data_IF_140986644044
#
_entry.id   IF_140986644044
#
_cell.length_a   1.000
_cell.length_b   1.000
_cell.length_c   1.000
_cell.angle_alpha   90.00
_cell.angle_beta   90.00
_cell.angle_gamma   90.00
#
_symmetry.space_group_name_H-M   'P 1'
#
loop_
_entity.id
_entity.type
_entity.pdbx_description
1 polymer ?
#
# COMPACT_ATOMS: atom_id res chain seq x y z
N UNK A 1 35.57 22.39 1.79
CA UNK A 1 34.28 22.88 1.21
C UNK A 1 33.27 22.01 0.35
N UNK A 2 33.71 21.20 -0.58
CA UNK A 2 33.22 20.03 -1.16
C UNK A 2 32.92 19.18 -0.20
N UNK A 3 34.23 18.54 0.43
CA UNK A 3 34.41 17.17 1.42
C UNK A 3 33.02 17.50 2.68
N UNK A 4 33.00 18.54 3.11
CA UNK A 4 32.04 19.19 4.40
C UNK A 4 31.01 19.27 3.74
N UNK A 5 30.29 19.79 2.73
CA UNK A 5 29.05 19.87 2.19
C UNK A 5 28.53 18.62 1.74
N UNK A 6 29.25 17.18 1.63
CA UNK A 6 28.89 16.58 1.56
C UNK A 6 29.15 15.41 2.76
N UNK A 7 29.53 15.83 3.53
CA UNK A 7 29.43 15.32 4.94
C UNK A 7 28.49 15.56 5.92
N UNK A 8 27.99 16.76 5.63
CA UNK A 8 26.52 17.32 6.28
C UNK A 8 25.44 16.81 5.84
N UNK A 9 25.66 16.88 4.20
CA UNK A 9 24.79 16.43 3.29
C UNK A 9 24.22 14.77 3.70
N UNK A 10 25.35 13.79 3.81
CA UNK A 10 25.56 12.29 4.40
C UNK A 10 24.78 12.25 5.86
N UNK A 11 25.50 13.35 6.81
CA UNK A 11 24.92 13.33 8.05
C UNK A 11 23.65 13.59 8.67
N UNK A 12 22.96 14.71 8.03
CA UNK A 12 21.44 15.25 7.81
C UNK A 12 20.40 14.01 6.93
N UNK A 13 20.84 14.31 5.48
CA UNK A 13 20.09 13.74 5.02
C UNK A 13 20.10 12.20 4.48
N UNK A 14 21.12 11.84 4.63
CA UNK A 14 21.89 10.27 4.63
C UNK A 14 21.26 9.09 5.67
N UNK A 15 21.25 9.63 6.44
CA UNK A 15 20.47 9.15 7.86
C UNK A 15 18.84 9.27 7.87
N UNK A 16 18.62 10.25 7.11
CA UNK A 16 17.01 9.96 6.92
C UNK A 16 16.75 9.18 5.46
N UNK A 17 17.18 8.85 5.02
CA UNK A 17 16.96 7.62 3.96
C UNK A 17 17.46 6.41 4.25
N UNK A 18 18.57 6.49 5.03
CA UNK A 18 18.63 5.05 5.81
C UNK A 18 17.31 4.63 6.55
N UNK A 19 16.98 5.98 7.69
CA UNK A 19 15.37 4.99 8.26
C UNK A 19 14.41 5.23 7.50
N UNK A 20 13.74 6.05 6.56
CA UNK A 20 13.27 5.50 5.46
C UNK A 20 12.74 4.39 4.97
N UNK A 21 14.27 3.95 4.31
CA UNK A 21 14.58 2.76 3.65
C UNK A 21 14.57 1.23 4.66
N UNK A 22 14.69 1.57 6.06
CA UNK A 22 14.17 0.66 6.84
C UNK A 22 13.15 0.19 6.71
N UNK A 23 12.04 1.35 6.96
CA UNK A 23 11.02 1.51 7.38
C UNK A 23 9.99 0.98 6.41
N UNK A 24 10.12 1.25 5.14
CA UNK A 24 9.78 0.80 3.61
C UNK A 24 10.46 -0.60 3.86
N UNK A 25 11.36 -0.84 3.58
CA UNK A 25 12.05 -2.79 3.72
C UNK A 25 11.10 -3.22 4.93
N UNK A 26 11.09 -3.03 6.24
CA UNK A 26 10.49 -3.38 7.18
C UNK A 26 9.05 -3.76 6.82
N UNK A 27 8.72 -2.88 6.30
CA UNK A 27 6.72 -2.87 5.82
C UNK A 27 6.45 -3.90 4.92
N UNK A 28 7.29 -3.67 3.57
CA UNK A 28 7.33 -5.18 2.89
C UNK A 28 8.26 -6.13 3.54
N UNK A 29 8.66 -6.32 4.40
CA UNK A 29 9.02 -7.67 5.01
C UNK A 29 7.59 -7.98 5.73
N UNK A 30 6.76 -7.62 5.85
CA UNK A 30 5.10 -8.02 6.68
C UNK A 30 4.53 -8.91 5.54
N UNK A 31 4.63 -9.01 4.31
CA UNK A 31 4.41 -9.95 3.40
C UNK A 31 4.73 -11.53 3.01
N UNK A 32 6.00 -11.30 4.25
CA UNK A 32 6.22 -12.77 4.55
C UNK A 32 5.22 -13.59 5.45
N UNK A 33 4.47 -12.87 6.06
CA UNK A 33 3.18 -13.57 6.30
C UNK A 33 2.42 -14.04 6.12
N UNK A 34 2.46 -13.79 4.63
CA UNK A 34 1.15 -14.45 4.07
C UNK A 34 1.59 -15.82 3.55
N UNK A 35 1.06 -17.09 3.61
CA UNK A 35 1.79 -18.23 3.32
C UNK A 35 1.58 -18.79 1.14
N UNK A 36 1.97 -17.24 0.67
CA UNK A 36 1.68 -17.89 -0.63
C UNK A 36 3.33 -17.00 -1.43
N UNK A 37 3.86 -18.09 -2.04
CA UNK A 37 5.09 -17.48 -2.38
C UNK A 37 5.30 -16.40 -3.23
N UNK A 38 4.30 -15.84 -4.36
CA UNK A 38 4.22 -14.55 -4.65
C UNK A 38 4.41 -13.34 -4.31
N UNK A 39 3.30 -13.44 -3.08
CA UNK A 39 3.31 -12.20 -2.22
C UNK A 39 5.37 -12.04 -1.61
N UNK A 40 5.69 -13.58 -1.20
CA UNK A 40 7.03 -13.25 -1.14
C UNK A 40 8.29 -13.30 -1.85
N UNK A 41 7.73 -13.46 -2.96
CA UNK A 41 8.82 -13.05 -4.27
C UNK A 41 8.51 -11.24 -4.54
N UNK A 42 7.58 -11.23 -3.93
CA UNK A 42 7.34 -9.15 -4.09
C UNK A 42 7.90 -8.54 -2.99
N UNK A 43 8.13 -9.33 -1.69
CA UNK A 43 8.58 -8.72 -0.59
C UNK A 43 10.67 -8.70 -0.74
N UNK A 44 10.28 -9.92 -1.94
CA UNK A 44 12.17 -9.64 -1.82
C UNK A 44 12.93 -8.82 -3.07
N UNK A 45 11.70 -8.51 -3.74
CA UNK A 45 12.01 -7.58 -4.92
C UNK A 45 12.39 -6.27 -4.20
N UNK A 46 11.05 -6.19 -3.49
CA UNK A 46 11.10 -4.85 -2.87
C UNK A 46 11.91 -4.36 -2.10
N UNK A 47 12.36 -5.30 -1.40
CA UNK A 47 13.75 -4.83 0.27
C UNK A 47 14.38 -5.09 -0.60
N UNK A 48 14.96 -5.78 -1.85
CA UNK A 48 15.69 -5.55 -2.58
C UNK A 48 16.34 -4.17 -3.43
N UNK A 49 15.50 -3.71 -3.90
CA UNK A 49 15.36 -2.75 -4.52
C UNK A 49 15.60 -1.62 -3.53
N UNK A 50 14.90 -1.27 -2.15
CA UNK A 50 14.79 -0.34 -1.39
C UNK A 50 16.09 -0.43 -0.54
N UNK A 51 16.93 -1.53 -0.40
CA UNK A 51 18.68 -1.89 0.10
C UNK A 51 19.36 -1.23 -1.13
N UNK A 52 19.12 -1.34 -2.03
CA UNK A 52 19.98 -1.02 -3.28
C UNK A 52 20.03 0.76 -3.39
N UNK A 53 18.59 1.19 -3.13
CA UNK A 53 18.22 2.40 -3.74
C UNK A 53 19.05 3.10 -2.34
N UNK A 54 19.22 2.66 -1.02
CA UNK A 54 19.75 2.87 0.06
C UNK A 54 21.43 3.25 0.06
N UNK A 55 21.95 2.21 -0.62
CA UNK A 55 23.41 2.18 -0.98
C UNK A 55 23.75 3.06 -1.71
N UNK A 56 23.07 2.97 -3.02
CA UNK A 56 22.97 4.07 -3.94
C UNK A 56 22.69 5.41 -3.76
N UNK A 57 22.03 5.97 -2.72
CA UNK A 57 21.82 7.20 -1.84
C UNK A 57 22.81 7.47 -1.03
N UNK A 58 23.32 6.39 -0.09
CA UNK A 58 24.67 6.88 0.87
C UNK A 58 26.05 6.92 0.42
N UNK A 59 25.83 5.93 -0.55
CA UNK A 59 27.62 5.29 -1.22
C UNK A 59 27.78 6.42 -2.12
N UNK A 60 27.40 5.60 -3.10
CA UNK A 60 27.46 6.27 -4.35
C UNK A 60 27.78 7.60 -5.03
N UNK A 61 26.04 8.17 -4.27
CA UNK A 61 25.94 9.36 -4.61
C UNK A 61 26.79 10.38 -4.14
N UNK A 62 26.73 10.12 -3.02
CA UNK A 62 28.16 11.20 -2.52
C UNK A 62 29.19 11.12 -2.91
N UNK A 63 29.94 9.85 -3.08
CA UNK A 63 31.15 9.60 -4.12
C UNK A 63 31.05 10.54 -5.43
N UNK A 64 29.82 10.23 -6.00
CA UNK A 64 29.77 11.01 -7.42
C UNK A 64 29.93 12.54 -7.04
N UNK A 65 28.96 13.34 -6.18
CA UNK A 65 28.84 14.31 -5.89
C UNK A 65 30.39 14.92 -5.31
N UNK A 66 31.21 14.33 -4.51
CA UNK A 66 32.52 14.67 -4.67
C UNK A 66 33.00 14.62 -5.87
N UNK A 67 33.31 13.57 -6.81
CA UNK A 67 33.66 13.96 -7.97
C UNK A 67 33.05 14.90 -9.02
N UNK A 68 31.65 15.65 -9.01
CA UNK A 68 31.45 16.06 -9.93
C UNK A 68 31.60 17.83 -9.24
N UNK A 69 31.67 17.68 -8.00
CA UNK A 69 32.05 19.24 -6.77
C UNK A 69 31.32 19.98 -7.47
N UNK A 70 31.62 21.20 -7.75
CA UNK A 70 31.26 23.04 -7.99
C UNK A 70 30.18 21.99 -9.48
N UNK A 71 30.46 21.34 -10.16
CA UNK A 71 29.58 21.59 -11.49
C UNK A 71 28.37 20.40 -10.90
N UNK A 72 28.05 19.92 -9.70
CA UNK A 72 26.91 19.97 -9.80
C UNK A 72 25.82 20.56 -8.76
N UNK A 73 26.60 22.03 -8.46
CA UNK A 73 25.84 22.69 -7.76
C UNK A 73 25.23 23.58 -9.23
N UNK A 74 23.86 23.68 -8.76
CA UNK A 74 22.98 24.91 -10.04
C UNK A 74 23.06 26.08 -9.73
N UNK A 75 23.69 27.20 -10.62
CA UNK A 75 24.25 28.33 -10.34
C UNK A 75 23.11 29.17 -9.82
N UNK A 76 22.14 28.94 -9.44
CA UNK A 76 21.15 29.86 -8.78
C UNK A 76 21.00 30.40 -7.28
N UNK A 77 21.31 31.15 -7.35
CA UNK A 77 20.99 31.45 -5.48
C UNK A 77 20.52 31.40 -4.67
N UNK A 78 20.38 30.23 -3.64
CA UNK A 78 19.45 30.00 -2.94
C UNK A 78 18.13 31.13 -2.31
N UNK A 79 17.36 31.21 -3.07
CA UNK A 79 16.36 32.34 -2.68
C UNK A 79 15.01 32.38 -0.93
N UNK A 80 16.11 33.69 -0.45
CA UNK A 80 15.42 33.39 0.86
C UNK A 80 13.63 33.25 0.93
N UNK A 81 13.07 33.48 -0.25
CA UNK A 81 11.77 34.06 -0.01
C UNK A 81 11.11 32.75 -0.26
N UNK A 82 11.88 31.62 -0.45
CA UNK A 82 11.84 30.15 -0.23
C UNK A 82 11.20 30.11 1.00
N UNK A 83 11.17 30.68 2.10
CA UNK A 83 10.30 30.39 3.69
C UNK A 83 9.52 30.75 3.71
N UNK A 84 9.20 31.86 2.45
CA UNK A 84 7.31 32.48 2.32
C UNK A 84 6.74 32.17 0.90
N UNK A 85 7.21 30.87 0.20
CA UNK A 85 6.43 29.88 -0.85
C UNK A 85 5.37 29.71 -0.89
N UNK A 86 5.16 29.00 -1.93
CA UNK A 86 3.51 28.44 -1.75
C UNK A 86 2.87 27.81 -0.48
N UNK A 87 4.06 26.62 -0.31
CA UNK A 87 3.71 25.77 0.80
C UNK A 87 3.56 26.47 1.93
N UNK A 88 4.26 27.39 2.39
CA UNK A 88 4.34 28.03 3.37
C UNK A 88 2.82 29.14 3.59
N UNK A 89 2.38 29.54 2.66
CA UNK A 89 1.55 30.45 2.77
C UNK A 89 0.37 29.52 2.55
N UNK A 90 0.13 28.04 1.80
CA UNK A 90 -1.08 27.26 1.98
C UNK A 90 -0.74 26.56 3.72
N UNK A 91 0.08 25.99 3.84
CA UNK A 91 0.23 25.19 5.19
C UNK A 91 -0.35 26.73 6.08
N UNK A 92 -0.35 28.05 6.71
CA UNK A 92 -0.43 28.82 7.27
C UNK A 92 -1.71 29.68 6.98
N UNK A 93 -2.27 29.24 5.74
CA UNK A 93 -3.59 29.34 5.52
C UNK A 93 -4.98 28.43 6.02
N UNK A 94 -4.58 26.89 6.11
CA UNK A 94 -5.01 25.99 6.62
C UNK A 94 -5.15 26.01 7.66
N UNK A 95 -4.00 26.52 9.12
CA UNK A 95 -3.92 26.46 10.20
C UNK A 95 -4.58 27.87 10.67
N UNK A 96 -5.24 28.75 10.13
CA UNK A 96 -5.93 29.63 9.85
C UNK A 96 -7.67 29.37 10.76
N UNK A 97 -7.93 28.16 9.52
CA UNK A 97 -8.81 27.62 9.55
C UNK A 97 -9.03 26.11 9.66
N UNK A 98 -8.46 25.71 10.49
CA UNK A 98 -7.93 24.21 10.69
C UNK A 98 -8.75 23.06 10.25
N UNK A 99 -10.32 23.38 11.06
CA UNK A 99 -11.55 22.81 11.05
C UNK A 99 -12.51 22.68 9.73
N UNK A 100 -12.24 24.03 9.11
CA UNK A 100 -12.94 24.23 7.85
C UNK A 100 -12.15 23.21 6.97
N UNK A 101 -11.14 23.56 6.63
CA UNK A 101 -9.75 23.08 5.70
C UNK A 101 -9.55 21.83 5.65
N UNK A 102 -9.72 21.28 6.92
CA UNK A 102 -9.08 20.25 7.38
C UNK A 102 -10.67 19.14 7.28
N UNK A 103 -11.86 19.48 7.92
CA UNK A 103 -13.35 19.01 7.55
C UNK A 103 -12.99 18.76 5.66
N UNK A 104 -13.06 19.83 5.36
CA UNK A 104 -13.44 20.05 3.66
C UNK A 104 -12.52 18.86 2.91
N UNK A 105 -11.73 18.64 3.40
CA UNK A 105 -10.55 17.55 2.96
C UNK A 105 -11.02 16.14 2.96
N UNK A 106 -11.07 16.10 4.50
CA UNK A 106 -11.71 14.91 4.89
C UNK A 106 -13.07 14.54 3.97
N UNK A 107 -13.80 15.24 4.20
CA UNK A 107 -14.85 14.90 3.03
C UNK A 107 -14.88 14.69 1.41
N UNK A 108 -14.09 15.41 1.16
CA UNK A 108 -13.40 14.71 -0.40
C UNK A 108 -13.14 13.14 -0.42
N UNK A 109 -12.18 13.22 0.57
CA UNK A 109 -11.51 12.06 1.17
C UNK A 109 -11.97 10.70 1.11
N UNK A 110 -13.27 11.02 2.07
CA UNK A 110 -14.47 10.31 2.66
C UNK A 110 -15.04 9.54 1.22
N UNK A 111 -15.40 10.96 0.32
CA UNK A 111 -16.28 10.67 -0.74
C UNK A 111 -15.31 9.83 -2.25
N UNK A 112 -14.13 10.28 -2.18
CA UNK A 112 -13.47 9.21 -2.99
C UNK A 112 -12.65 8.24 -2.90
N UNK A 113 -12.96 7.57 -1.08
CA UNK A 113 -12.68 6.60 -0.14
C UNK A 113 -14.51 5.37 -0.57
N UNK A 114 -15.38 6.27 -0.62
CA UNK A 114 -16.57 5.48 -0.34
C UNK A 114 -16.64 4.38 -1.21
N UNK A 115 -16.54 4.12 -2.21
CA UNK A 115 -16.72 3.34 -2.89
C UNK A 115 -15.96 1.85 -2.52
N UNK A 116 -14.82 1.69 -1.57
CA UNK A 116 -14.35 0.76 -1.27
C UNK A 116 -15.27 0.05 -0.01
N UNK A 117 -16.16 0.41 0.28
CA UNK A 117 -17.25 -0.49 1.32
C UNK A 117 -17.91 -1.49 0.09
N UNK A 118 -18.00 -1.13 -0.78
CA UNK A 118 -18.41 -1.95 -1.99
C UNK A 118 -17.10 -3.02 -2.46
N UNK A 119 -16.13 -3.27 -1.78
CA UNK A 119 -15.34 -4.07 -2.96
C UNK A 119 -15.44 -5.80 -2.66
N UNK A 120 -15.59 -6.08 -4.12
CA UNK A 120 -16.18 -7.75 -4.12
C UNK A 120 -15.17 -8.11 -4.55
N UNK A 121 -14.50 -9.44 -3.70
CA UNK A 121 -13.30 -9.96 -4.27
C UNK A 121 -13.69 -10.98 -4.94
N UNK A 122 -13.21 -11.53 -5.97
CA UNK A 122 -12.95 -12.54 -7.07
C UNK A 122 -11.87 -13.35 -7.93
N UNK A 123 -11.48 -14.08 -8.15
CA UNK A 123 -10.82 -14.85 -9.12
C UNK A 123 -10.75 -13.59 -10.58
N UNK A 124 -9.76 -13.62 -11.00
CA UNK A 124 -9.37 -13.32 -12.57
C UNK A 124 -10.45 -14.21 -13.10
N UNK A 125 -10.49 -14.07 -14.55
CA UNK A 125 -10.73 -15.03 -15.48
C UNK A 125 -10.18 -14.26 -17.05
N UNK A 126 -10.65 -14.81 -17.99
CA UNK A 126 -10.37 -14.60 -19.59
C UNK A 126 -10.59 -12.83 -19.86
N UNK A 127 -11.29 -12.53 -18.98
CA UNK A 127 -11.80 -10.74 -19.27
C UNK A 127 -10.81 -9.91 -18.90
N UNK A 128 -9.47 -10.34 -17.74
CA UNK A 128 -9.20 -9.55 -17.63
C UNK A 128 -7.76 -9.17 -19.04
N UNK A 129 -8.16 -9.61 -20.20
CA UNK A 129 -7.29 -9.45 -21.23
C UNK A 129 -8.21 -8.96 -22.37
N UNK A 130 -7.45 -7.87 -23.22
CA UNK A 130 -8.78 -7.21 -23.89
C UNK A 130 -9.02 -8.03 -25.06
N UNK A 131 -10.38 -7.51 -25.65
CA UNK A 131 -11.05 -8.76 -26.76
C UNK A 131 -11.04 -8.98 -27.87
N UNK A 132 -9.25 -7.92 -28.18
CA UNK A 132 -8.91 -8.42 -29.35
C UNK A 132 -8.24 -9.54 -29.16
N UNK A 133 -8.03 -9.66 -28.05
CA UNK A 133 -6.53 -11.15 -28.06
C UNK A 133 -7.31 -12.39 -28.32
N UNK A 134 -6.65 -13.42 -29.05
CA UNK A 134 -7.63 -14.82 -29.51
C UNK A 134 -7.96 -15.50 -28.55
N UNK A 135 -6.98 -15.30 -27.25
CA UNK A 135 -7.12 -16.58 -26.03
C UNK A 135 -8.75 -15.68 -25.76
N UNK A 136 -9.28 -14.40 -25.33
CA UNK A 136 -10.36 -14.14 -24.76
C UNK A 136 -11.34 -14.32 -25.87
N UNK A 137 -11.22 -14.33 -27.42
CA UNK A 137 -12.36 -14.77 -27.75
C UNK A 137 -12.59 -16.33 -27.70
N UNK A 138 -11.73 -16.93 -27.77
CA UNK A 138 -11.63 -18.80 -27.43
C UNK A 138 -12.77 -18.77 -26.15
N UNK A 139 -11.85 -18.40 -25.17
CA UNK A 139 -13.41 -18.79 -23.62
C UNK A 139 -14.46 -17.57 -24.10
N UNK A 140 -14.82 -16.65 -24.50
CA UNK A 140 -15.84 -15.98 -25.03
C UNK A 140 -17.46 -16.58 -25.88
N UNK A 141 -16.97 -17.73 -26.81
CA UNK A 141 -17.03 -18.69 -27.60
C UNK A 141 -17.64 -19.65 -26.36
N UNK A 142 -16.58 -20.34 -25.74
CA UNK A 142 -16.98 -21.63 -24.32
C UNK A 142 -18.20 -20.74 -23.52
N UNK A 143 -17.86 -19.70 -23.21
CA UNK A 143 -19.27 -19.13 -22.49
C UNK A 143 -20.44 -18.54 -23.20
N UNK A 144 -20.60 -18.76 -24.56
CA UNK A 144 -21.94 -18.69 -25.44
C UNK A 144 -22.23 -19.93 -25.45
N UNK A 145 -21.93 -20.52 -26.13
CA UNK A 145 -22.05 -22.20 -26.61
C UNK A 145 -21.95 -23.01 -25.60
N UNK A 146 -21.60 -22.86 -24.78
CA UNK A 146 -21.66 -23.76 -23.14
C UNK A 146 -22.15 -24.01 -21.90
N UNK A 147 -23.45 -24.26 -21.66
CA UNK A 147 -23.77 -24.03 -19.86
C UNK A 147 -23.48 -24.85 -18.88
N UNK A 148 -22.43 -25.27 -18.93
CA UNK A 148 -21.36 -26.13 -17.87
C UNK A 148 -20.41 -25.59 -17.88
N UNK A 149 -19.96 -25.46 -16.72
CA UNK A 149 -18.46 -24.72 -16.18
C UNK A 149 -17.69 -25.92 -16.00
N UNK A 150 -17.73 -26.81 -17.10
CA UNK A 150 -16.66 -28.10 -16.66
C UNK A 150 -15.14 -27.98 -16.45
N UNK A 151 -14.83 -26.59 -16.93
CA UNK A 151 -13.56 -26.00 -16.21
C UNK A 151 -13.48 -25.64 -14.80
N UNK A 152 -14.62 -25.38 -14.32
CA UNK A 152 -14.38 -25.25 -12.96
C UNK A 152 -14.86 -26.09 -12.12
N UNK A 153 -15.40 -27.56 -12.11
CA UNK A 153 -15.82 -28.06 -11.44
C UNK A 153 -14.73 -28.18 -10.38
N UNK A 154 -15.63 -28.34 -8.84
CA UNK A 154 -14.49 -28.48 -7.38
C UNK A 154 -14.47 -30.04 -7.60
N UNK A 155 -13.02 -30.48 -7.43
CA UNK A 155 -12.77 -31.89 -7.46
C UNK A 155 -12.50 -32.42 -5.82
N UNK A 156 -13.22 -33.03 -5.69
CA UNK A 156 -13.38 -34.15 -4.49
C UNK A 156 -12.23 -35.03 -4.55
N UNK A 157 -11.56 -35.22 -3.78
CA UNK A 157 -10.75 -36.69 -3.69
C UNK A 157 -10.98 -37.42 -2.21
N UNK A 158 -11.39 -38.01 -2.87
CA UNK A 158 -11.22 -39.25 -1.31
C UNK A 158 -10.54 -40.42 -1.59
N UNK A 159 -8.99 -40.59 -1.06
CA UNK A 159 -7.74 -41.20 -1.60
C UNK A 159 -8.22 -42.51 -0.72
N UNK A 160 -8.77 -42.91 0.51
CA UNK A 160 -9.08 -44.20 1.16
C UNK A 160 -10.96 -44.70 1.60
N UNK A 161 -11.66 -43.88 0.35
CA UNK A 161 -13.37 -44.34 0.59
C UNK A 161 -13.58 -45.72 0.06
N UNK A 162 -14.09 -46.79 0.79
CA UNK A 162 -14.23 -48.17 0.05
C UNK A 162 -15.21 -47.67 -1.07
N UNK A 163 -15.47 -48.76 -1.43
CA UNK A 163 -16.03 -49.00 -2.95
C UNK A 163 -17.72 -48.49 -2.73
N UNK A 164 -17.99 -49.44 -1.58
CA UNK A 164 -19.73 -49.81 -1.34
C UNK A 164 -19.63 -47.78 -0.71
N UNK A 165 -19.65 -46.98 -0.47
CA UNK A 165 -19.59 -45.70 -0.33
C UNK A 165 -19.70 -44.49 -1.21
N UNK A 166 -19.31 -45.07 -2.38
CA UNK A 166 -18.57 -44.24 -3.48
C UNK A 166 -20.16 -43.73 -3.95
N UNK A 167 -20.38 -44.67 -4.63
CA UNK A 167 -21.85 -44.40 -5.06
C UNK A 167 -23.08 -43.45 -4.03
N UNK A 168 -23.62 -44.03 -3.10
CA UNK A 168 -23.85 -43.06 -2.28
C UNK A 168 -23.48 -41.66 -1.87
N UNK A 169 -21.88 -41.64 -1.68
CA UNK A 169 -21.51 -40.38 -1.30
C UNK A 169 -21.85 -39.68 -2.83
N UNK A 170 -21.57 -39.89 -4.10
CA UNK A 170 -21.60 -39.35 -5.39
C UNK A 170 -23.07 -38.53 -5.36
N UNK A 171 -23.87 -39.55 -4.94
CA UNK A 171 -25.76 -39.19 -5.09
C UNK A 171 -25.83 -38.21 -3.92
N UNK A 172 -25.12 -37.65 -2.72
CA UNK A 172 -25.07 -37.02 -1.84
C UNK A 172 -24.67 -35.36 -2.10
N UNK A 173 -23.42 -35.83 -3.16
CA UNK A 173 -23.29 -34.31 -3.18
C UNK A 173 -23.58 -34.26 -4.75
N UNK A 174 -24.53 -35.06 -5.44
CA UNK A 174 -25.69 -34.47 -6.89
C UNK A 174 -26.62 -33.75 -5.99
N UNK A 175 -27.05 -34.26 -4.94
CA UNK A 175 -27.82 -33.55 -4.15
C UNK A 175 -27.99 -31.95 -3.67
N UNK A 176 -26.82 -31.68 -3.87
CA UNK A 176 -26.27 -30.09 -3.25
C UNK A 176 -27.10 -28.96 -4.09
N UNK A 177 -27.51 -28.12 -3.65
CA UNK A 177 -28.17 -26.85 -4.31
C UNK A 177 -27.06 -26.73 -5.91
N UNK A 178 -27.31 -26.28 -6.49
CA UNK A 178 -27.01 -25.31 -7.96
C UNK A 178 -25.64 -26.18 -8.13
N UNK A 179 -25.79 -27.65 -7.92
CA UNK A 179 -24.97 -28.54 -8.56
C UNK A 179 -25.17 -29.18 -9.63
N UNK A 180 -24.84 -29.14 -11.20
CA UNK A 180 -25.50 -30.08 -12.48
C UNK A 180 -25.02 -31.51 -12.70
N UNK A 181 -24.30 -31.68 -11.97
CA UNK A 181 -23.82 -33.13 -12.36
C UNK A 181 -22.44 -33.31 -11.50
N UNK A 182 -22.60 -34.86 -10.91
CA UNK A 182 -21.32 -35.83 -10.13
C UNK A 182 -20.22 -36.20 -11.38
N UNK A 183 -19.34 -36.15 -11.92
CA UNK A 183 -18.72 -37.02 -12.55
C UNK A 183 -17.70 -38.06 -11.64
N UNK A 184 -18.11 -39.13 -11.69
CA UNK A 184 -17.08 -39.89 -10.56
C UNK A 184 -15.98 -40.78 -11.42
N UNK A 185 -14.79 -41.31 -10.59
CA UNK A 185 -13.89 -41.46 -11.35
C UNK A 185 -13.13 -42.49 -10.16
N UNK A 186 -12.42 -44.04 -10.12
CA UNK A 186 -11.98 -44.94 -9.32
C UNK A 186 -10.94 -45.07 -10.05
N UNK A 187 -9.66 -45.31 -8.85
CA UNK A 187 -8.62 -46.05 -9.15
C UNK A 187 -7.95 -47.18 -8.55
N UNK A 188 -9.22 -47.97 -8.13
CA UNK A 188 -9.56 -49.46 -7.11
C UNK A 188 -9.22 -49.03 -5.96
N UNK A 189 -8.46 -47.28 -5.61
CA UNK A 189 -7.59 -47.37 -4.04
C UNK A 189 -8.50 -46.25 -3.45
N UNK A 190 -8.88 -45.34 -4.14
CA UNK A 190 -9.70 -44.40 -3.94
C UNK A 190 -10.83 -43.96 -4.78
N UNK A 191 -11.53 -42.61 -5.09
CA UNK A 191 -12.41 -42.30 -5.69
C UNK A 191 -11.90 -40.44 -5.53
N UNK A 192 -12.26 -39.84 -7.07
CA UNK A 192 -12.55 -38.90 -7.66
C UNK A 192 -13.42 -38.09 -7.93
N UNK A 193 -14.14 -37.10 -7.35
CA UNK A 193 -15.88 -36.30 -7.97
C UNK A 193 -15.31 -35.22 -8.08
N UNK A 194 -15.91 -34.69 -9.53
CA UNK A 194 -15.87 -33.40 -10.46
C UNK A 194 -17.28 -33.17 -10.10
N UNK A 195 -17.36 -32.48 -9.34
CA UNK A 195 -18.47 -31.76 -8.95
C UNK A 195 -18.99 -30.01 -9.74
N UNK A 196 -19.78 -30.55 -10.97
CA UNK A 196 -19.87 -29.92 -11.77
C UNK A 196 -21.04 -28.27 -11.48
N UNK A 197 -20.61 -27.39 -10.96
CA UNK A 197 -21.70 -26.57 -10.43
C UNK A 197 -22.72 -25.84 -11.76
N UNK A 198 -23.59 -25.32 -11.37
CA UNK A 198 -24.36 -24.77 -12.32
C UNK A 198 -23.73 -23.08 -12.53
N UNK A 199 -23.75 -22.74 -13.53
CA UNK A 199 -23.47 -21.35 -13.65
C UNK A 199 -23.57 -20.44 -12.95
N UNK A 200 -25.38 -20.43 -12.76
CA UNK A 200 -25.70 -19.31 -12.02
C UNK A 200 -24.95 -19.36 -10.30
N UNK A 201 -25.25 -20.58 -9.64
CA UNK A 201 -24.73 -20.98 -8.42
C UNK A 201 -23.41 -20.39 -7.92
N UNK A 202 -22.40 -20.78 -9.14
CA UNK A 202 -21.48 -20.18 -9.27
C UNK A 202 -20.69 -19.01 -9.19
N UNK A 203 -21.72 -18.15 -10.21
CA UNK A 203 -21.47 -16.70 -10.37
C UNK A 203 -21.88 -16.07 -9.22
N UNK A 204 -23.32 -16.45 -7.84
CA UNK A 204 -23.42 -15.81 -7.53
C UNK A 204 -22.76 -16.06 -5.78
N UNK A 205 -23.16 -17.36 -5.40
CA UNK A 205 -22.03 -17.59 -4.08
C UNK A 205 -20.76 -18.89 -4.39
N UNK A 206 -19.76 -18.87 -5.23
CA UNK A 206 -18.90 -19.59 -5.40
C UNK A 206 -18.25 -20.16 -4.05
N UNK A 207 -18.29 -19.46 -3.17
CA UNK A 207 -17.14 -19.63 -1.52
C UNK A 207 -18.54 -20.55 -1.04
N UNK A 208 -19.88 -20.48 -0.79
CA UNK A 208 -21.08 -21.08 -0.43
C UNK A 208 -20.94 -22.77 -0.86
N UNK A 209 -20.81 -22.45 -2.01
CA UNK A 209 -21.10 -24.08 -2.74
C UNK A 209 -19.77 -24.83 -2.18
N UNK A 210 -18.34 -24.23 -2.25
CA UNK A 210 -17.19 -24.46 -1.53
C UNK A 210 -17.25 -25.58 -0.13
N UNK A 211 -18.25 -24.62 0.45
CA UNK A 211 -18.56 -24.68 2.09
C UNK A 211 -19.56 -25.87 2.29
N UNK A 212 -20.49 -25.88 1.54
CA UNK A 212 -21.58 -27.03 1.64
C UNK A 212 -20.87 -28.64 1.02
N UNK A 213 -20.60 -28.37 -0.20
CA UNK A 213 -19.45 -29.75 -0.07
C UNK A 213 -18.64 -29.96 0.72
N UNK A 214 -17.92 -29.11 1.41
CA UNK A 214 -17.02 -29.38 2.43
C UNK A 214 -17.81 -30.33 3.65
N UNK A 215 -19.16 -29.12 4.40
CA UNK A 215 -19.87 -29.63 5.02
C UNK A 215 -20.66 -30.95 5.08
N UNK A 216 -20.92 -31.56 4.05
CA UNK A 216 -21.20 -32.60 3.48
C UNK A 216 -20.75 -33.88 4.40
N UNK A 217 -21.19 -34.39 5.09
CA UNK A 217 -20.62 -35.76 5.85
C UNK A 217 -19.81 -36.74 5.02
N UNK A 218 -18.73 -36.75 4.86
CA UNK A 218 -18.21 -37.75 4.23
C UNK A 218 -17.68 -39.22 4.86
N UNK A 219 -17.70 -40.70 3.97
CA UNK A 219 -17.42 -41.55 4.75
C UNK A 219 -15.92 -41.56 5.56
N UNK A 220 -14.97 -40.57 4.39
CA UNK A 220 -13.59 -40.86 4.85
C UNK A 220 -13.12 -39.71 4.93
N UNK A 221 -11.57 -39.76 4.76
CA UNK A 221 -10.86 -37.97 4.57
C UNK A 221 -11.13 -37.64 3.22
N UNK A 222 -11.42 -36.38 3.20
CA UNK A 222 -12.17 -35.91 1.80
C UNK A 222 -11.30 -34.53 0.97
N UNK A 223 -10.92 -34.41 0.55
CA UNK A 223 -10.19 -32.72 -0.06
C UNK A 223 -11.13 -32.41 -0.92
N UNK A 224 -11.21 -31.50 -0.85
CA UNK A 224 -12.05 -30.30 -1.53
C UNK A 224 -11.37 -29.00 -2.14
N UNK A 225 -10.30 -29.11 -3.35
CA UNK A 225 -9.71 -29.14 -4.40
C UNK A 225 -10.45 -28.30 -5.77
N UNK A 226 -9.95 -28.04 -7.12
CA UNK A 226 -10.22 -27.47 -8.26
C UNK A 226 -10.36 -25.81 -7.85
N UNK A 227 -10.63 -25.14 -8.75
CA UNK A 227 -10.24 -23.92 -8.82
C UNK A 227 -11.11 -22.85 -7.90
N UNK A 228 -12.55 -23.30 -7.30
CA UNK A 228 -13.61 -22.55 -6.40
C UNK A 228 -13.03 -22.54 -5.38
N UNK A 229 -12.41 -23.72 -4.89
CA UNK A 229 -11.93 -24.46 -3.86
C UNK A 229 -10.63 -23.82 -3.31
N UNK A 230 -9.46 -23.77 -4.21
CA UNK A 230 -8.46 -22.78 -4.16
C UNK A 230 -8.82 -21.68 -3.86
N UNK A 231 -9.62 -20.54 -4.62
CA UNK A 231 -9.98 -19.53 -4.55
C UNK A 231 -10.11 -18.96 -2.91
N UNK A 232 -11.07 -20.01 -2.78
CA UNK A 232 -12.07 -19.82 -1.02
C UNK A 232 -10.88 -19.73 -0.27
N UNK A 233 -9.88 -20.83 -0.14
CA UNK A 233 -8.39 -21.09 0.85
C UNK A 233 -7.93 -20.06 0.84
N UNK A 234 -7.62 -19.51 -1.01
CA UNK A 234 -6.69 -18.34 -1.11
C UNK A 234 -7.49 -17.00 0.03
N UNK A 235 -8.30 -16.96 -0.28
CA UNK A 235 -9.22 -15.65 0.34
C UNK A 235 -9.20 -15.70 2.16
N UNK A 236 -9.50 -16.94 2.33
CA UNK A 236 -9.32 -17.23 3.92
C UNK A 236 -7.82 -17.29 4.38
N UNK A 237 -7.33 -17.90 3.42
CA UNK A 237 -5.75 -17.48 3.96
C UNK A 237 -5.18 -15.92 4.08
N UNK A 238 -5.78 -15.20 2.95
CA UNK A 238 -5.76 -13.66 3.38
C UNK A 238 -6.20 -12.88 4.30
N UNK A 239 -7.72 -13.21 4.45
CA UNK A 239 -8.46 -12.44 5.62
C UNK A 239 -8.34 -13.03 6.85
N UNK A 240 -7.73 -14.37 7.21
CA UNK A 240 -7.29 -14.39 8.21
C UNK A 240 -5.87 -14.36 8.88
N UNK A 241 -5.10 -13.63 7.97
CA UNK A 241 -3.55 -12.97 8.18
C UNK A 241 -3.95 -11.70 7.80
N UNK A 242 -4.92 -11.20 7.62
CA UNK A 242 -5.40 -9.36 7.75
C UNK A 242 -4.89 -8.45 9.50
N UNK A 243 -5.28 -9.09 10.33
CA UNK A 243 -5.28 -8.49 11.22
C UNK A 243 -3.94 -8.71 12.44
N UNK A 244 -3.07 -9.59 11.79
CA UNK A 244 -1.89 -9.51 12.14
C UNK A 244 -0.62 -9.18 11.53
N UNK A 245 -1.00 -9.04 10.01
CA UNK A 245 -0.62 -7.69 9.23
C UNK A 245 -0.58 -6.41 9.54
N UNK A 246 -1.67 -5.96 9.87
CA UNK A 246 -2.14 -4.59 10.15
C UNK A 246 -1.31 -4.41 11.88
N UNK A 247 -0.99 -5.50 12.45
CA UNK A 247 -0.78 -5.36 13.69
C UNK A 247 0.53 -4.86 13.74
N UNK A 248 1.24 -5.56 12.69
CA UNK A 248 2.88 -5.70 12.24
C UNK A 248 2.96 -4.64 11.27
N UNK A 249 2.16 -3.99 10.85
CA UNK A 249 2.62 -2.89 9.82
C UNK A 249 2.22 -2.12 10.64
N UNK A 250 1.15 -1.62 11.56
CA UNK A 250 1.03 -0.65 12.45
C UNK A 250 2.19 -0.10 13.55
N UNK A 251 2.58 -1.76 14.38
CA UNK A 251 3.43 -1.75 15.00
C UNK A 251 4.97 -1.60 14.82
N UNK A 252 5.28 -1.82 13.45
CA UNK A 252 6.79 -1.28 13.06
C UNK A 252 6.48 0.11 13.19
N UNK A 253 5.49 0.82 12.47
CA UNK A 253 5.64 2.04 12.01
C UNK A 253 5.40 2.91 13.23
N UNK A 254 4.72 2.37 14.51
CA UNK A 254 4.59 2.97 15.58
C UNK A 254 6.13 3.21 16.44
N UNK A 255 7.12 2.07 16.09
CA UNK A 255 7.87 1.62 16.99
C UNK A 255 8.86 2.85 16.31
N UNK A 256 8.84 2.81 14.43
CA UNK A 256 10.10 4.08 13.86
C UNK A 256 9.73 5.30 14.35
N UNK A 257 8.43 6.03 14.44
CA UNK A 257 7.79 7.28 14.21
C UNK A 257 7.98 7.96 15.68
N UNK A 258 7.39 6.93 16.74
CA UNK A 258 7.76 6.88 17.97
C UNK A 258 9.18 7.04 18.69
N UNK A 259 10.37 6.05 17.86
CA UNK A 259 11.80 6.48 17.90
C UNK A 259 12.49 7.94 17.26
N UNK A 260 11.61 8.27 16.01
CA UNK A 260 12.03 9.51 15.75
C UNK A 260 11.80 10.48 16.46
N UNK A 261 10.34 10.86 16.70
CA UNK A 261 9.24 11.61 17.26
C UNK A 261 9.39 12.06 18.66
N UNK A 262 9.44 10.68 19.39
CA UNK A 262 9.54 11.13 21.29
C UNK A 262 7.84 10.85 21.17
N UNK A 263 6.98 10.94 20.91
CA UNK A 263 5.41 11.17 20.36
C UNK A 263 4.49 9.93 20.12
N UNK A 264 3.68 9.73 21.25
CA UNK A 264 2.90 8.53 20.96
C UNK A 264 1.77 9.32 20.08
N UNK A 265 1.78 10.18 19.82
CA UNK A 265 0.38 11.24 19.17
C UNK A 265 0.78 11.09 17.62
N UNK A 266 1.98 11.46 17.26
CA UNK A 266 2.20 11.28 15.69
C UNK A 266 1.82 10.07 14.68
N UNK A 267 2.44 9.12 15.86
CA UNK A 267 2.67 7.68 14.87
C UNK A 267 1.06 7.30 14.86
N UNK A 268 -0.02 7.74 15.85
CA UNK A 268 -1.14 7.47 15.53
C UNK A 268 -1.75 8.46 14.56
N UNK A 269 -1.70 9.35 14.43
CA UNK A 269 -2.09 10.19 13.70
C UNK A 269 -1.83 9.86 12.30
N UNK A 270 -0.33 9.63 12.09
CA UNK A 270 0.04 9.28 10.81
C UNK A 270 -0.82 8.24 10.31
N UNK A 271 -0.77 6.57 10.94
CA UNK A 271 -1.28 5.80 10.77
C UNK A 271 -2.86 6.20 9.94
N UNK A 272 -3.62 6.71 10.77
CA UNK A 272 -5.30 7.11 10.55
C UNK A 272 -5.22 8.29 9.30
N UNK A 273 -4.03 8.82 9.15
CA UNK A 273 -4.03 9.54 7.90
C UNK A 273 -3.78 8.30 6.37
N UNK A 274 -2.78 7.33 7.00
CA UNK A 274 -2.39 6.62 6.21
C UNK A 274 -3.65 5.76 5.32
N UNK A 275 -4.43 5.10 6.38
CA UNK A 275 -5.84 4.37 6.13
C UNK A 275 -6.56 5.65 5.38
N UNK A 276 -6.60 6.66 5.39
CA UNK A 276 -7.53 7.14 4.70
C UNK A 276 -7.00 7.43 3.12
N UNK A 277 -5.70 7.00 3.17
CA UNK A 277 -4.88 7.20 1.89
C UNK A 277 -5.36 6.09 1.26
N UNK A 278 -4.75 5.15 1.49
CA UNK A 278 -5.80 3.75 1.46
C UNK A 278 -7.04 3.55 1.32
N UNK A 279 -7.81 3.94 1.55
CA UNK A 279 -9.30 4.00 1.86
C UNK A 279 -9.73 4.78 -0.08
N UNK A 280 -8.87 5.68 -0.40
CA UNK A 280 -9.02 6.05 -1.69
C UNK A 280 -8.56 5.68 -3.00
N UNK A 281 -7.01 4.84 -2.56
CA UNK A 281 -7.06 3.89 -3.72
C UNK A 281 -8.16 2.56 -3.87
N UNK A 282 -8.38 2.48 -2.77
CA UNK A 282 -9.92 1.00 -2.71
C UNK A 282 -11.13 1.84 -3.85
N UNK A 283 -10.99 2.86 -3.30
CA UNK A 283 -12.14 3.77 -3.64
C UNK A 283 -12.18 3.77 -5.42
N UNK A 284 -10.74 4.15 -6.01
CA UNK A 284 -10.74 3.89 -7.19
C UNK A 284 -10.74 2.59 -7.72
N UNK A 285 -10.37 1.60 -7.07
CA UNK A 285 -10.09 0.12 -7.29
C UNK A 285 -12.19 0.32 -7.76
N UNK A 286 -12.53 -0.02 -6.50
CA UNK A 286 -14.09 -0.58 -6.77
C UNK A 286 -14.85 0.76 -8.05
N UNK A 287 -14.76 1.67 -8.17
CA UNK A 287 -15.25 2.51 -8.52
C UNK A 287 -14.57 2.39 -10.31
N UNK A 288 -13.12 2.35 -10.48
CA UNK A 288 -13.14 2.35 -11.54
C UNK A 288 -12.68 1.39 -12.32
N UNK A 289 -12.41 0.06 -11.74
CA UNK A 289 -12.55 -1.14 -12.54
C UNK A 289 -13.31 -2.30 -12.29
N UNK A 290 -13.85 -2.67 -10.98
CA UNK A 290 -15.35 -3.07 -10.34
C UNK A 290 -16.03 -2.72 -10.85
N UNK A 291 -16.44 -1.75 -10.93
CA UNK A 291 -18.19 -0.81 -11.31
C UNK A 291 -18.08 -0.27 -13.05
N UNK A 292 -16.68 -0.44 -13.57
CA UNK A 292 -16.59 0.10 -15.06
C UNK A 292 -16.08 1.11 -14.90
N UNK A 293 -15.87 2.21 -13.76
CA UNK A 293 -15.97 3.77 -14.30
C UNK A 293 -14.97 4.07 -15.51
N UNK A 294 -13.85 3.23 -15.35
CA UNK A 294 -12.71 3.79 -16.33
C UNK A 294 -12.71 2.83 -17.39
N UNK A 295 -13.32 1.78 -17.71
CA UNK A 295 -13.65 0.70 -18.57
C UNK A 295 -13.64 1.56 -20.14
N UNK A 296 -14.22 2.80 -20.46
CA UNK A 296 -14.60 3.26 -21.52
C UNK A 296 -13.38 3.92 -21.88
N UNK A 297 -12.72 4.72 -21.08
CA UNK A 297 -10.94 5.35 -21.23
C UNK A 297 -9.80 4.11 -21.14
N UNK A 298 -9.91 3.32 -20.95
CA UNK A 298 -8.77 2.37 -20.67
C UNK A 298 -8.63 0.99 -21.97
N UNK A 299 -10.29 0.61 -22.08
CA UNK A 299 -10.74 -0.21 -22.50
C UNK A 299 -10.51 -1.92 -22.69
N UNK A 300 -11.19 -1.73 -21.04
CA UNK A 300 -11.05 -2.92 -20.28
C UNK A 300 -12.28 -3.13 -20.31
N UNK A 301 -12.34 -4.76 -19.46
CA UNK A 301 -14.15 -5.26 -19.31
C UNK A 301 -13.78 -5.07 -17.76
N UNK A 302 -15.34 -4.69 -17.19
CA UNK A 302 -15.52 -4.58 -15.90
C UNK A 302 -15.76 -6.33 -15.73
N UNK A 303 -15.13 -6.64 -14.72
CA UNK A 303 -15.28 -8.07 -14.21
C UNK A 303 -16.30 -8.04 -13.05
N UNK A 304 -16.59 -7.19 -12.34
CA UNK A 304 -17.48 -6.92 -10.97
C UNK A 304 -16.78 -7.16 -9.69
N UNK A 305 -15.67 -8.25 -9.96
CA UNK A 305 -15.00 -8.46 -9.04
C UNK A 305 -13.09 -7.88 -8.74
N UNK A 306 -12.58 -7.55 -7.85
CA UNK A 306 -11.24 -7.26 -7.29
C UNK A 306 -10.04 -8.86 -7.15
N UNK A 307 -9.47 -9.15 -7.51
CA UNK A 307 -8.38 -10.42 -7.52
C UNK A 307 -7.98 -9.44 -6.36
N UNK A 308 -7.34 -10.52 -4.86
CA UNK A 308 -7.03 -10.00 -3.84
C UNK A 308 -5.78 -9.52 -3.52
N UNK A 309 -5.01 -9.98 -4.09
CA UNK A 309 -3.13 -10.08 -4.60
C UNK A 309 -3.15 -8.24 -4.83
N UNK A 310 -3.76 -7.93 -6.06
CA UNK A 310 -3.34 -6.58 -6.35
C UNK A 310 -3.83 -5.56 -5.69
N UNK A 311 -4.74 -5.41 -4.62
CA UNK A 311 -4.95 -4.45 -3.39
C UNK A 311 -3.99 -4.92 -2.48
N UNK A 312 -3.87 -5.96 -2.42
CA UNK A 312 -2.52 -6.15 -0.99
C UNK A 312 -1.19 -6.05 -1.17
N UNK A 313 -0.88 -5.75 -2.30
CA UNK A 313 0.27 -5.74 -3.29
C UNK A 313 0.29 -3.85 -2.96
N UNK A 314 -0.57 -3.79 -3.55
CA UNK A 314 -0.83 -1.64 -3.57
C UNK A 314 -0.82 -1.30 -2.22
N UNK A 315 -1.56 -1.79 -1.20
CA UNK A 315 -1.92 -1.48 0.00
C UNK A 315 -0.08 -2.08 0.92
N UNK A 316 0.71 -2.62 0.51
CA UNK A 316 1.72 -2.67 0.99
C UNK A 316 2.98 -1.56 0.74
N UNK A 317 2.85 -1.32 -0.73
CA UNK A 317 3.61 -0.64 -1.16
C UNK A 317 3.17 1.34 -1.58
N UNK A 318 2.01 1.02 -1.45
CA UNK A 318 1.23 2.42 -0.66
C UNK A 318 1.44 2.72 0.64
N UNK A 319 1.62 1.98 1.23
CA UNK A 319 1.93 2.36 2.81
C UNK A 319 2.92 2.60 3.03
N UNK A 320 4.49 1.84 2.73
CA UNK A 320 5.84 1.93 2.41
C UNK A 320 5.48 3.13 2.06
N UNK A 321 5.64 3.66 0.90
CA UNK A 321 5.53 5.34 0.13
C UNK A 321 4.94 6.50 0.95
N UNK A 322 4.09 5.99 2.02
CA UNK A 322 3.18 7.14 2.88
C UNK A 322 4.11 7.56 3.68
N UNK A 323 4.66 6.00 4.57
CA UNK A 323 5.68 6.32 5.48
C UNK A 323 6.68 6.87 5.64
N UNK A 324 7.56 6.46 4.30
CA UNK A 324 8.45 7.38 3.96
C UNK A 324 8.70 9.11 3.85
N UNK A 325 7.71 9.49 3.71
CA UNK A 325 7.43 10.82 3.47
C UNK A 325 6.98 11.85 4.58
N UNK A 326 6.16 10.82 5.26
CA UNK A 326 5.79 11.06 6.45
C UNK A 326 6.98 11.23 7.43
N UNK A 327 7.66 9.94 7.56
CA UNK A 327 9.15 10.43 8.26
C UNK A 327 9.75 11.40 8.48
N UNK A 328 10.07 12.07 6.54
CA UNK A 328 10.65 12.92 6.43
C UNK A 328 10.04 14.22 6.35
N UNK A 329 8.59 14.72 6.93
CA UNK A 329 8.06 15.39 7.09
C UNK A 329 8.16 15.94 8.50
N UNK A 330 7.73 15.04 9.09
CA UNK A 330 7.60 14.99 11.05
C UNK A 330 8.99 15.45 11.32
N UNK A 331 10.05 14.85 10.99
CA UNK A 331 11.71 14.93 11.48
C UNK A 331 12.04 16.80 10.65
N UNK A 332 11.89 16.92 9.45
CA UNK A 332 12.02 18.70 9.26
C UNK A 332 11.01 19.37 10.45
N UNK A 333 9.22 19.07 10.72
CA UNK A 333 8.70 19.85 11.40
C UNK A 333 9.71 19.98 12.90
N UNK A 334 9.97 17.93 13.60
CA UNK A 334 10.57 18.20 14.93
C UNK A 334 11.65 19.19 14.62
N UNK A 335 12.68 18.85 13.83
CA UNK A 335 14.15 19.46 14.51
C UNK A 335 13.76 21.21 14.08
N UNK A 336 12.83 21.87 13.67
CA UNK A 336 12.64 23.29 13.67
C UNK A 336 12.04 23.65 15.10
N UNK A 337 11.09 22.60 15.58
CA UNK A 337 10.42 22.57 17.13
C UNK A 337 11.21 22.89 17.92
N UNK A 338 12.49 21.61 18.27
CA UNK A 338 13.41 21.22 18.63
C UNK A 338 14.83 22.38 18.90
N UNK A 339 14.94 23.18 17.77
CA UNK A 339 15.10 24.32 17.45
C UNK A 339 14.79 25.73 18.11
N UNK A 340 13.17 25.77 17.73
CA UNK A 340 13.08 26.89 18.50
C UNK A 340 11.84 27.16 19.51
N UNK A 341 11.42 26.16 19.87
CA UNK A 341 10.11 25.55 20.83
C UNK A 341 8.86 25.87 20.50
N UNK A 342 9.03 26.60 19.17
CA UNK A 342 7.38 27.02 18.71
C UNK A 342 6.81 26.00 18.13
N UNK A 343 5.64 25.43 18.65
CA UNK A 343 4.77 24.74 18.22
C UNK A 343 3.83 24.69 16.91
N UNK A 344 3.58 26.28 16.70
CA UNK A 344 2.42 26.44 15.60
C UNK A 344 3.69 27.17 14.48
N UNK A 345 4.49 27.76 14.56
CA UNK A 345 5.03 28.21 13.23
C UNK A 345 6.08 27.44 12.90
N UNK A 346 7.04 25.97 13.47
CA UNK A 346 7.53 25.18 13.23
C UNK A 346 6.45 24.39 11.81
N UNK A 347 5.50 24.05 12.05
CA UNK A 347 4.91 23.24 10.68
C UNK A 347 4.51 23.79 9.84
N UNK A 348 4.43 25.10 9.40
CA UNK A 348 4.60 26.05 8.09
C UNK A 348 5.83 26.18 7.83
N UNK A 349 6.94 26.00 8.57
CA UNK A 349 8.34 25.89 8.38
C UNK A 349 9.13 24.58 7.73
N UNK A 350 8.89 23.59 8.64
CA UNK A 350 8.97 22.04 7.63
C UNK A 350 8.30 22.21 7.01
N UNK A 351 7.23 22.36 6.58
CA UNK A 351 6.33 21.80 4.92
C UNK A 351 6.95 22.72 4.02
N UNK A 352 7.10 24.32 4.55
CA UNK A 352 8.02 25.14 3.28
C UNK A 352 9.24 24.42 2.60
N UNK A 353 9.98 23.48 3.08
CA UNK A 353 11.62 23.09 3.16
C UNK A 353 11.39 21.83 2.58
N UNK A 354 10.41 20.95 2.97
CA UNK A 354 10.10 19.33 2.60
C UNK A 354 9.28 19.56 1.44
N UNK A 355 7.80 20.16 1.76
CA UNK A 355 6.78 19.59 0.66
C UNK A 355 7.32 20.05 -0.86
N UNK A 356 8.10 21.09 -1.45
CA UNK A 356 8.39 20.64 -2.92
C UNK A 356 9.62 19.79 -3.54
N UNK A 357 10.40 18.95 -2.50
CA UNK A 357 10.94 17.41 -2.52
C UNK A 357 10.00 17.03 -2.74
N UNK A 358 9.62 16.64 -1.67
CA UNK A 358 7.95 15.47 -1.48
C UNK A 358 7.45 15.14 -2.46
N UNK A 359 6.75 16.74 -3.47
CA UNK A 359 5.71 16.77 -4.80
C UNK A 359 6.44 16.03 -5.62
N UNK A 360 7.60 16.93 -5.90
CA UNK A 360 8.80 16.48 -6.91
C UNK A 360 8.96 15.14 -7.00
N UNK A 361 8.89 14.30 -5.77
CA UNK A 361 9.29 12.84 -5.97
C UNK A 361 7.71 12.40 -6.13
N UNK A 362 6.36 12.57 -5.48
CA UNK A 362 5.66 12.00 -5.81
C UNK A 362 4.79 11.90 -7.21
N UNK A 363 5.26 13.17 -7.79
CA UNK A 363 5.13 13.57 -9.35
C UNK A 363 6.27 12.43 -10.05
N UNK A 364 7.03 12.11 -9.52
CA UNK A 364 8.20 11.11 -10.80
C UNK A 364 7.31 9.76 -10.21
N UNK A 365 6.82 9.19 -9.04
CA UNK A 365 6.37 7.92 -8.40
C UNK A 365 4.97 7.83 -9.50
N UNK A 366 4.07 8.90 -9.37
CA UNK A 366 2.68 8.89 -9.69
C UNK A 366 2.82 8.98 -11.59
N UNK A 367 3.89 9.64 -12.36
CA UNK A 367 4.06 9.45 -13.76
C UNK A 367 5.00 7.98 -14.21
N UNK A 368 5.69 7.38 -12.90
CA UNK A 368 6.40 6.07 -13.51
C UNK A 368 4.87 4.89 -13.04
N UNK A 369 4.30 5.24 -11.93
CA UNK A 369 3.14 4.05 -12.21
C UNK A 369 1.74 3.94 -13.13
N UNK A 370 1.37 5.34 -13.79
CA UNK A 370 1.12 5.87 -14.42
C UNK A 370 0.98 5.30 -16.12
N UNK A 371 2.02 4.41 -16.12
CA UNK A 371 2.50 4.13 -17.34
C UNK A 371 2.32 2.81 -17.60
N UNK A 372 1.84 2.03 -16.54
CA UNK A 372 1.47 0.88 -16.27
C UNK A 372 -0.39 0.86 -16.70
N UNK A 373 -1.02 2.08 -16.53
CA UNK A 373 -1.87 2.19 -16.98
C UNK A 373 -2.10 1.95 -18.41
N UNK A 374 -1.13 2.23 -19.57
CA UNK A 374 -0.75 1.50 -20.92
C UNK A 374 -0.64 0.32 -21.22
N UNK A 375 -0.39 -0.46 -20.41
CA UNK A 375 -0.58 -1.88 -19.93
C UNK A 375 -2.00 -2.60 -20.66
N UNK A 376 -1.49 -3.79 -21.54
CA UNK A 376 -3.25 -4.33 -21.69
C UNK A 376 -3.78 -5.51 -20.81
N UNK A 377 -2.79 -6.02 -19.33
CA UNK A 377 -3.50 -6.38 -18.65
C UNK A 377 -3.94 -5.60 -17.76
N UNK A 378 -5.31 -5.80 -17.10
CA UNK A 378 -5.69 -5.39 -16.15
C UNK A 378 -5.12 -4.69 -14.72
N UNK A 379 -4.55 -5.61 -14.27
CA UNK A 379 -3.70 -5.57 -13.08
C UNK A 379 -2.64 -4.87 -13.30
N UNK A 380 -1.87 -4.47 -14.13
CA UNK A 380 -1.11 -3.41 -14.64
C UNK A 380 -1.78 -2.02 -14.64
N UNK A 381 -3.12 -1.69 -14.61
CA UNK A 381 -3.58 -0.74 -15.25
C UNK A 381 -4.13 -0.28 -13.41
N UNK A 382 -4.55 -1.01 -13.01
CA UNK A 382 -5.40 -0.99 -11.53
C UNK A 382 -3.97 -0.61 -10.87
N UNK A 383 -2.83 -1.36 -10.37
CA UNK A 383 -2.06 -1.03 -9.75
C UNK A 383 -1.35 0.35 -10.27
N UNK A 384 -1.53 0.86 -11.63
CA UNK A 384 -0.80 1.90 -12.43
C UNK A 384 -1.49 3.01 -11.79
N UNK A 385 -2.98 3.09 -11.77
CA UNK A 385 -4.02 4.27 -11.81
C UNK A 385 -4.17 4.33 -10.45
N UNK A 386 -4.35 3.11 -9.69
CA UNK A 386 -4.37 3.32 -8.13
C UNK A 386 -4.04 4.06 -7.09
N UNK A 387 -2.10 3.22 -7.85
CA UNK A 387 -0.98 3.74 -7.09
C UNK A 387 -0.49 5.26 -7.26
N UNK A 388 -1.02 5.44 -8.54
CA UNK A 388 -0.35 7.01 -8.73
C UNK A 388 -1.47 8.11 -8.22
N UNK A 389 -2.84 7.73 -8.22
CA UNK A 389 -3.72 8.53 -7.29
C UNK A 389 -3.48 8.41 -6.01
N UNK A 390 -3.23 7.28 -5.21
CA UNK A 390 -3.00 7.14 -4.14
C UNK A 390 -1.82 8.29 -3.43
N UNK A 391 -0.52 7.88 -4.30
CA UNK A 391 0.56 8.91 -4.00
C UNK A 391 -0.07 10.51 -4.16
N UNK A 392 -0.51 10.82 -5.31
CA UNK A 392 -0.94 11.98 -5.71
C UNK A 392 -1.74 12.35 -4.11
N UNK A 393 -3.10 12.08 -4.06
CA UNK A 393 -3.03 12.50 -2.79
C UNK A 393 -3.19 12.75 -1.23
N UNK A 394 -1.91 11.55 -1.35
CA UNK A 394 -1.01 11.84 0.03
C UNK A 394 -0.26 13.02 0.13
N UNK A 395 0.31 13.17 -1.41
CA UNK A 395 1.07 14.44 -1.17
C UNK A 395 0.63 15.40 -1.37
N UNK A 396 -0.93 15.94 -1.45
CA UNK A 396 -1.72 17.11 -1.81
C UNK A 396 -2.20 17.38 -0.57
N UNK A 397 -3.49 16.07 -0.88
CA UNK A 397 -4.66 16.64 0.32
C UNK A 397 -4.50 16.35 1.72
N UNK A 398 -3.65 15.36 1.95
CA UNK A 398 -3.08 14.50 2.70
C UNK A 398 -2.03 15.25 3.97
N UNK A 399 -0.78 15.46 3.28
CA UNK A 399 0.39 16.42 3.81
C UNK A 399 -0.01 18.04 3.34
N UNK A 400 -0.24 18.27 2.33
CA UNK A 400 -0.78 20.14 2.27
C UNK A 400 -1.84 20.61 3.02
N UNK A 401 -3.14 19.65 3.59
CA UNK A 401 -3.45 20.07 4.02
C UNK A 401 -4.34 19.78 5.95
N UNK A 402 -4.05 18.18 5.18
CA UNK A 402 -4.84 17.60 6.71
C UNK A 402 -3.75 17.50 7.79
N UNK A 403 -2.33 16.86 7.20
CA UNK A 403 -1.35 17.33 8.44
C UNK A 403 -1.34 18.69 9.20
N UNK A 404 -1.09 19.96 8.51
CA UNK A 404 -0.85 20.92 9.03
C UNK A 404 -1.97 21.29 9.83
N UNK A 405 -3.51 20.75 9.58
CA UNK A 405 -4.66 21.20 10.27
C UNK A 405 -4.83 20.15 11.58
N UNK A 406 -4.48 18.71 11.46
CA UNK A 406 -4.22 18.08 12.84
C UNK A 406 -3.12 18.32 13.87
N UNK A 407 -1.94 19.03 13.15
CA UNK A 407 -1.09 19.65 13.79
C UNK A 407 -1.10 20.68 14.43
N UNK A 408 -2.07 21.90 13.87
CA UNK A 408 -2.94 22.63 14.32
C UNK A 408 -3.51 22.44 15.61
N UNK A 409 -4.59 21.22 15.17
CA UNK A 409 -6.13 21.07 16.51
C UNK A 409 -4.90 20.72 17.72
N UNK A 410 -4.35 19.46 17.61
CA UNK A 410 -3.48 18.90 19.12
C UNK A 410 -2.59 19.88 19.65
N UNK A 411 -1.97 21.14 18.47
CA UNK A 411 -1.09 21.89 19.21
C UNK A 411 0.03 21.15 20.24
N UNK A 412 0.24 21.37 20.77
CA UNK A 412 1.10 20.97 22.54
C UNK A 412 1.10 19.26 22.52
N UNK A 413 0.03 18.74 22.01
CA UNK A 413 0.38 17.05 22.32
C UNK A 413 0.55 16.14 21.07
N UNK A 414 0.89 16.85 20.04
CA UNK A 414 1.40 16.21 18.88
C UNK A 414 2.99 16.18 19.35
N UNK A 415 3.87 16.09 20.50
CA UNK A 415 4.77 15.84 20.68
C UNK A 415 4.65 14.87 22.01
N UNK A 416 3.58 14.71 23.05
CA UNK A 416 3.27 14.30 23.66
C UNK A 416 3.46 12.91 23.64
N UNK A 417 4.38 12.29 25.09
CA UNK A 417 4.78 11.21 25.43
C UNK A 417 4.51 10.88 26.86
N UNK A 418 4.03 9.78 27.49
CA UNK A 418 3.79 9.17 29.02
C UNK A 418 5.35 9.06 29.24
N UNK A 419 5.30 9.88 30.90
CA UNK A 419 6.77 9.76 31.49
C UNK A 419 7.57 8.40 31.58
N UNK A 420 7.52 7.14 31.56
CA UNK A 420 8.06 5.81 31.46
C UNK A 420 8.90 5.85 30.18
N UNK A 421 7.98 6.11 28.75
CA UNK A 421 7.85 5.84 27.61
C UNK A 421 9.66 7.41 26.83
N UNK A 422 8.92 8.85 27.31
CA UNK A 422 9.89 9.54 27.02
C UNK A 422 11.54 9.39 27.86
N UNK A 423 11.62 8.74 29.16
CA UNK A 423 12.88 8.43 29.30
C UNK A 423 13.26 7.01 28.52
N UNK A 424 12.82 6.14 28.35
CA UNK A 424 13.05 5.04 27.15
C UNK A 424 13.22 5.94 25.80
N UNK A 425 12.72 6.72 25.36
CA UNK A 425 13.08 7.80 23.93
C UNK A 425 14.51 8.25 24.68
N UNK A 426 14.46 8.98 25.16
CA UNK A 426 15.87 9.73 26.06
C UNK A 426 17.16 8.75 26.01
N UNK A 427 17.04 7.56 26.25
CA UNK A 427 17.91 6.19 26.23
C UNK A 427 18.29 6.04 24.74
N UNK A 428 17.25 5.57 23.79
CA UNK A 428 17.34 5.34 22.65
C UNK A 428 16.97 6.31 21.65
N UNK A 429 16.66 6.94 21.66
CA UNK A 429 15.95 7.73 20.98
C UNK A 429 16.85 8.70 19.86
N UNK A 430 16.41 8.54 18.42
CA UNK A 430 17.71 8.77 17.37
C UNK A 430 17.60 10.56 17.27
N UNK A 431 18.46 11.40 18.77
CA UNK A 431 18.12 12.54 18.25
C UNK A 431 19.49 12.79 17.46
N UNK A 432 18.88 13.72 16.97
CA UNK A 432 20.11 14.43 15.25
C UNK A 432 21.12 15.54 16.98
N UNK A 433 21.85 15.31 17.21
CA UNK A 433 22.94 16.03 17.53
C UNK A 433 23.26 17.17 16.91
N UNK A 434 22.91 18.15 17.15
CA UNK A 434 23.08 19.27 16.28
C UNK A 434 24.69 19.77 16.65
N UNK A 435 25.42 19.51 15.40
CA UNK A 435 26.81 19.47 15.35
C UNK A 435 27.08 20.71 15.46
N UNK A 436 28.13 21.69 16.17
CA UNK A 436 27.35 23.06 16.99
C UNK A 436 28.53 24.06 15.43
N UNK A 437 27.32 24.54 15.10
CA UNK A 437 27.28 25.94 14.37
C UNK A 437 28.62 26.44 15.17
N UNK A 438 29.22 26.83 14.60
CA UNK A 438 30.27 28.05 15.50
C UNK A 438 29.11 29.13 15.38
N UNK A 439 29.09 30.11 16.05
CA UNK A 439 28.44 31.44 15.99
C UNK A 439 28.99 32.11 15.31
N UNK A 440 28.05 32.43 14.20
CA UNK A 440 28.59 33.28 13.05
C UNK A 440 28.77 34.58 13.62
N UNK A 441 30.52 34.76 14.19
CA UNK A 441 31.07 35.87 14.19
C UNK A 441 30.72 37.12 12.76
N UNK A 442 29.91 37.67 13.28
CA UNK A 442 29.80 39.38 12.09
C UNK A 442 30.97 39.72 11.51
N UNK A 443 31.43 38.50 10.20
CA UNK A 443 32.69 39.72 9.60
C UNK A 443 32.42 40.54 8.75
N UNK A 444 31.56 41.44 8.98
CA UNK A 444 31.53 42.82 8.08
C UNK A 444 31.92 43.90 8.96
N UNK A 445 33.09 43.74 9.77
CA UNK A 445 34.12 44.16 10.28
C UNK A 445 35.63 44.03 10.50
N UNK A 446 35.88 43.84 8.71
CA UNK A 446 37.02 44.24 8.50
C UNK A 446 37.64 44.45 6.95
N UNK A 447 37.17 45.16 6.41
CA UNK A 447 37.26 45.58 5.08
C UNK A 447 37.52 47.23 5.10
N UNK A 448 38.39 47.76 6.55
CA UNK A 448 39.26 48.58 5.52
C UNK A 448 40.31 48.98 6.09
#
# INVERSE_FOLDING_TARGET
>A
AVADAVRAAVAGAGRTVLFSGATVASSLAVLFVFPFPFLSSFAYAGIAVVLTAVVGATVILPAALMLLGHRAARRRPADPRREAGFWFRLSTAVMRRPVVSGGAALVVLLGLGAPALGVDFGSPDDRILPSSQPVRAMYDTIRADFATEDADAIQVVAPSLPDADIAPYAAALSELDGVERVDTHTDGTGAWFAVVPTGERLAEDPTGLVADVRALPAPADVLAGGYPAELTDYRDGVVDRLPLVGVLILGVTFVVLFLMTGSMVAPLKASVLNLLSLSVMFGVLVWGFQDGGLAGLLGFTPTGVIEPSIPLLMFCIAYGLSMDYEVFLLARIKEDYDRTGDVYGSVPRGIARSAPLVTAAAMILAVSFAVYATGEVVFLQQLGIGMALAVLVDATLIRGVLVPALMRLAGRANWWAPGPLRRLHDRIGLREDAAAHPPQTDMAVLLD
#
